data_IF_563009111124
#
_entry.id   IF_563009111124
#
_cell.length_a   1.000
_cell.length_b   1.000
_cell.length_c   1.000
_cell.angle_alpha   90.00
_cell.angle_beta   90.00
_cell.angle_gamma   90.00
#
_symmetry.space_group_name_H-M   'P 1'
#
loop_
_entity.id
_entity.type
_entity.pdbx_description
1 polymer ?
#
# COMPACT_ATOMS: atom_id res chain seq x y z
N UNK A 1 14.06 3.04 -10.19
CA UNK A 1 13.63 4.50 -9.81
C UNK A 1 12.35 5.15 -10.04
N UNK A 2 12.37 5.24 -11.33
CA UNK A 2 10.87 6.10 -12.30
C UNK A 2 9.07 5.46 -11.85
N UNK A 3 9.72 3.77 -11.89
CA UNK A 3 8.30 2.70 -11.23
C UNK A 3 7.86 2.98 -9.59
N UNK A 4 9.03 3.08 -8.77
CA UNK A 4 9.26 3.39 -7.00
C UNK A 4 8.02 5.18 -6.87
N UNK A 5 8.78 5.96 -7.68
CA UNK A 5 8.27 7.37 -7.68
C UNK A 5 7.10 7.23 -8.00
N UNK A 6 5.98 7.06 -9.33
CA UNK A 6 5.08 6.90 -10.17
C UNK A 6 3.98 6.20 -9.04
N UNK A 7 4.60 4.99 -8.65
CA UNK A 7 3.74 4.10 -7.35
C UNK A 7 3.57 5.31 -6.13
N UNK A 8 4.59 5.47 -5.36
CA UNK A 8 4.36 6.49 -4.03
C UNK A 8 3.46 7.45 -4.23
N UNK A 9 3.82 8.71 -5.12
CA UNK A 9 2.93 9.46 -5.50
C UNK A 9 1.24 9.22 -6.16
N UNK A 10 1.30 8.11 -7.07
CA UNK A 10 -0.07 7.61 -7.39
C UNK A 10 -0.51 6.82 -6.18
N UNK A 11 -0.27 6.37 -5.00
CA UNK A 11 -1.03 5.86 -3.99
C UNK A 11 -1.72 6.70 -3.14
N UNK A 12 0.09 8.25 -3.38
CA UNK A 12 -0.97 9.43 -2.30
C UNK A 12 -2.00 9.84 -3.30
N UNK A 13 -2.24 10.03 -4.70
CA UNK A 13 -2.82 10.90 -5.10
C UNK A 13 -4.41 10.15 -5.19
N UNK A 14 -4.41 8.88 -5.06
CA UNK A 14 -5.49 8.38 -5.26
C UNK A 14 -5.98 8.14 -3.78
N UNK A 15 -5.12 8.11 -2.58
CA UNK A 15 -5.56 8.39 -1.16
C UNK A 15 -6.41 9.25 -1.29
N UNK A 16 -6.08 10.75 -1.30
CA UNK A 16 -6.36 11.98 -1.22
C UNK A 16 -8.26 12.29 -2.40
N UNK A 17 -7.93 11.41 -3.43
CA UNK A 17 -9.11 11.48 -4.09
C UNK A 17 -10.32 10.81 -3.69
N UNK A 18 -9.90 10.00 -2.61
CA UNK A 18 -11.10 8.76 -2.22
C UNK A 18 -11.07 10.01 -0.59
N UNK A 19 -10.25 10.39 0.06
CA UNK A 19 -11.07 10.93 0.77
C UNK A 19 -11.88 12.13 0.31
N UNK A 20 -11.64 12.93 -0.38
CA UNK A 20 -11.88 14.05 -1.09
C UNK A 20 -13.48 14.02 -1.74
N UNK A 21 -13.48 12.50 -2.39
CA UNK A 21 -14.69 12.07 -3.04
C UNK A 21 -15.96 11.61 -1.51
N UNK A 22 -15.38 10.99 -0.81
CA UNK A 22 -16.09 10.87 0.83
C UNK A 22 -16.24 12.02 1.32
N UNK A 23 -15.49 13.29 1.62
CA UNK A 23 -15.94 14.58 2.21
C UNK A 23 -17.28 14.95 1.20
N UNK A 24 -16.99 15.43 0.05
CA UNK A 24 -18.36 15.72 -0.56
C UNK A 24 -19.18 14.90 -0.97
N UNK A 25 -19.43 13.88 -0.89
CA UNK A 25 -20.04 12.75 -0.34
C UNK A 25 -21.03 13.03 1.04
N UNK A 26 -20.57 12.93 1.77
CA UNK A 26 -21.22 13.66 3.61
C UNK A 26 -21.39 15.19 3.01
N UNK A 27 -21.05 16.33 2.59
CA UNK A 27 -21.52 17.56 2.67
C UNK A 27 -22.56 17.85 1.58
N UNK A 28 -22.88 17.23 0.83
CA UNK A 28 -24.12 16.77 0.01
C UNK A 28 -25.12 16.28 0.56
N UNK A 29 -24.89 15.43 1.90
CA UNK A 29 -26.19 14.91 2.38
C UNK A 29 -25.96 13.51 1.65
N UNK A 30 -25.47 13.25 1.26
CA UNK A 30 -25.02 12.09 0.51
C UNK A 30 -25.39 10.61 1.20
N UNK A 31 -26.38 10.01 0.97
CA UNK A 31 -27.04 8.94 1.68
C UNK A 31 -26.55 7.54 0.65
N UNK A 32 -26.00 6.19 1.19
CA UNK A 32 -25.35 5.04 0.40
C UNK A 32 -26.36 4.62 -0.05
N UNK A 33 -27.26 4.54 0.94
CA UNK A 33 -28.53 3.42 0.60
C UNK A 33 -29.63 5.04 -0.14
N UNK A 34 -29.68 4.27 -1.52
CA UNK A 34 -30.38 5.46 -2.10
C UNK A 34 -32.13 4.83 -2.63
N UNK A 35 -32.17 3.72 -2.17
CA UNK A 35 -33.92 2.90 -1.84
C UNK A 35 -34.62 3.72 -1.45
N UNK A 36 -35.67 3.99 -1.55
CA UNK A 36 -36.80 4.56 -0.78
C UNK A 36 -37.39 3.39 -0.13
N UNK A 37 -37.85 3.60 1.09
CA UNK A 37 -38.48 2.74 2.23
C UNK A 37 -40.04 2.76 1.86
N UNK A 38 -40.25 1.87 1.98
CA UNK A 38 -42.10 1.39 1.77
C UNK A 38 -42.55 1.49 3.02
N UNK A 39 -41.60 0.72 3.98
CA UNK A 39 -42.42 0.65 5.45
C UNK A 39 -41.53 1.41 6.35
N UNK A 40 -42.35 1.92 7.82
CA UNK A 40 -41.93 2.18 8.64
C UNK A 40 -40.41 1.53 9.13
N UNK A 41 -40.73 0.22 9.35
CA UNK A 41 -39.52 -0.72 9.30
C UNK A 41 -38.43 -0.83 8.56
N UNK A 42 -38.95 -0.44 7.49
CA UNK A 42 -37.81 -0.55 6.21
C UNK A 42 -36.74 0.75 6.38
N UNK A 43 -37.31 1.50 7.08
CA UNK A 43 -36.72 2.85 7.02
C UNK A 43 -35.91 2.47 8.67
N UNK A 44 -36.40 2.07 9.25
CA UNK A 44 -35.51 2.27 10.40
C UNK A 44 -34.05 1.17 10.24
N UNK A 45 -34.39 0.07 9.38
CA UNK A 45 -33.55 -0.82 8.80
C UNK A 45 -32.44 -0.12 8.00
N UNK A 46 -33.03 0.80 7.40
CA UNK A 46 -31.74 1.52 6.22
C UNK A 46 -31.21 2.28 7.13
N UNK A 47 -31.44 3.33 8.16
CA UNK A 47 -31.02 4.31 8.77
C UNK A 47 -30.16 3.59 9.89
N UNK A 48 -30.36 2.44 10.16
CA UNK A 48 -28.96 1.28 10.68
C UNK A 48 -28.03 0.88 10.09
N UNK A 49 -27.89 0.62 9.08
CA UNK A 49 -27.44 0.12 8.10
C UNK A 49 -26.26 1.08 7.23
N UNK A 50 -27.40 2.34 6.71
CA UNK A 50 -26.75 3.38 6.80
C UNK A 50 -25.38 4.01 7.71
N UNK A 51 -25.60 3.79 8.99
CA UNK A 51 -24.99 4.21 10.16
C UNK A 51 -23.51 3.36 10.15
N UNK A 52 -23.87 1.58 9.69
CA UNK A 52 -22.95 0.96 10.17
C UNK A 52 -21.70 1.21 8.90
N UNK A 53 -22.68 1.59 6.95
CA UNK A 53 -21.53 1.73 6.17
C UNK A 53 -21.16 3.09 6.40
N UNK A 54 -21.42 3.84 7.11
CA UNK A 54 -20.14 5.27 7.64
C UNK A 54 -19.57 5.04 8.09
N UNK A 55 -19.64 4.16 9.47
CA UNK A 55 -18.38 4.20 10.30
C UNK A 55 -17.72 2.91 9.83
N UNK A 56 -17.59 2.25 9.02
CA UNK A 56 -17.11 1.33 7.60
C UNK A 56 -16.62 2.10 6.97
N UNK A 57 -16.71 3.08 6.17
CA UNK A 57 -15.99 4.31 5.50
C UNK A 57 -15.09 4.70 6.41
N UNK A 58 -14.90 5.67 7.69
CA UNK A 58 -14.44 6.31 8.39
C UNK A 58 -13.33 5.43 8.30
N UNK A 59 -13.15 3.88 9.22
CA UNK A 59 -12.17 3.14 9.39
C UNK A 59 -11.23 2.83 8.62
N UNK A 60 -12.32 2.14 7.40
CA UNK A 60 -11.35 2.56 5.80
C UNK A 60 -10.37 3.25 5.51
N UNK A 61 -10.79 4.47 5.91
CA UNK A 61 -10.53 5.81 5.57
C UNK A 61 -9.31 5.75 6.52
N UNK A 62 -9.42 5.58 7.65
CA UNK A 62 -8.29 5.21 8.61
C UNK A 62 -7.35 4.64 8.58
N UNK A 63 -7.75 3.43 7.96
CA UNK A 63 -6.46 1.93 7.69
C UNK A 63 -5.58 2.81 6.86
N UNK A 64 -6.84 3.22 5.49
CA UNK A 64 -5.72 3.66 4.19
C UNK A 64 -4.71 5.14 4.50
N UNK A 65 -5.11 5.44 5.35
CA UNK A 65 -4.22 7.00 5.70
C UNK A 65 -2.69 6.33 6.51
N UNK A 66 -3.11 5.72 7.94
CA UNK A 66 -2.32 5.03 8.84
C UNK A 66 -0.95 4.07 7.76
N UNK A 67 -1.97 3.38 7.74
CA UNK A 67 -0.75 2.13 7.22
C UNK A 67 -0.48 2.06 5.69
N UNK A 68 -0.95 3.23 4.81
CA UNK A 68 -1.14 3.51 3.10
C UNK A 68 -0.21 4.78 2.74
N UNK A 69 -1.05 6.01 2.99
CA UNK A 69 -0.87 6.61 2.86
C UNK A 69 0.67 7.32 3.61
N UNK A 70 0.72 7.33 5.43
CA UNK A 70 1.71 7.60 5.65
C UNK A 70 2.86 7.10 5.51
N UNK A 71 3.49 5.94 5.51
CA UNK A 71 4.68 5.73 4.91
C UNK A 71 5.02 5.96 3.56
N UNK A 72 4.00 6.00 2.57
CA UNK A 72 4.21 6.70 1.45
C UNK A 72 4.52 7.87 1.61
N UNK A 73 3.86 9.10 1.86
CA UNK A 73 4.55 10.72 2.32
C UNK A 73 6.14 10.56 3.35
N UNK A 74 6.17 9.63 4.43
CA UNK A 74 7.81 9.84 4.94
C UNK A 74 8.55 8.86 3.87
N UNK A 75 8.48 8.42 3.08
CA UNK A 75 9.26 7.47 1.99
C UNK A 75 9.69 9.02 0.70
N UNK A 76 9.13 9.87 0.92
CA UNK A 76 9.24 11.04 -0.27
C UNK A 76 10.41 11.71 -0.16
N UNK A 77 10.99 12.06 1.07
CA UNK A 77 12.04 12.89 1.19
C UNK A 77 13.79 11.88 0.49
N UNK A 78 13.35 10.37 0.77
CA UNK A 78 14.51 9.55 0.33
C UNK A 78 14.11 9.70 -1.34
N UNK A 79 13.15 9.37 -1.59
CA UNK A 79 12.63 9.43 -2.84
C UNK A 79 13.51 10.51 -3.60
N UNK A 80 13.16 11.25 -3.50
CA UNK A 80 13.82 13.15 -4.00
C UNK A 80 14.78 13.07 -3.85
N UNK A 81 15.66 12.54 -2.72
CA UNK A 81 17.27 12.71 -2.87
C UNK A 81 18.15 11.93 -3.15
N UNK A 82 17.45 11.03 -3.43
CA UNK A 82 17.95 9.34 -3.87
C UNK A 82 18.33 9.02 -3.06
N UNK A 83 18.34 8.75 -1.83
CA UNK A 83 18.81 8.35 -0.96
C UNK A 83 17.81 7.32 0.04
N UNK A 84 17.93 5.75 -1.09
CA UNK A 84 17.41 4.62 -0.67
C UNK A 84 18.43 3.76 -0.31
N UNK A 85 18.04 2.70 1.22
CA UNK A 85 18.62 1.94 1.93
C UNK A 85 18.90 0.91 0.80
N UNK A 86 20.30 0.55 1.08
CA UNK A 86 21.35 -0.03 0.28
C UNK A 86 21.64 -1.62 1.20
N UNK A 87 21.19 -2.21 0.91
CA UNK A 87 21.68 -3.56 1.89
C UNK A 87 21.73 -4.80 0.95
N UNK A 88 22.92 -5.52 0.79
CA UNK A 88 23.74 -6.97 0.40
C UNK A 88 22.83 -8.10 1.79
N UNK A 89 21.90 -8.63 0.85
CA UNK A 89 21.41 -10.22 2.19
C UNK A 89 21.46 -11.47 1.20
N UNK A 90 21.10 -12.26 1.88
CA UNK A 90 20.51 -13.42 1.71
C UNK A 90 19.36 -13.40 1.36
N UNK A 91 18.66 -13.99 0.51
CA UNK A 91 16.91 -14.51 -0.09
C UNK A 91 16.91 -15.90 1.15
N UNK A 92 15.82 -15.37 2.22
CA UNK A 92 15.63 -16.10 3.37
C UNK A 92 13.97 -16.84 2.60
N UNK A 93 12.86 -16.56 1.66
CA UNK A 93 12.64 -16.83 1.96
C UNK A 93 11.96 -16.08 0.26
N UNK A 94 12.11 -16.81 -1.02
CA UNK A 94 12.01 -16.62 -2.34
C UNK A 94 10.64 -16.12 -3.02
N UNK A 95 10.95 -15.07 -3.71
CA UNK A 95 9.69 -15.42 -4.82
C UNK A 95 9.66 -16.05 -5.76
N UNK A 96 9.21 -17.62 -6.07
CA UNK A 96 9.64 -18.47 -7.51
C UNK A 96 9.81 -17.59 -8.37
N UNK A 97 11.16 -17.44 -9.24
CA UNK A 97 11.29 -17.38 -10.51
C UNK A 97 9.94 -18.18 -11.31
N UNK A 98 9.18 -16.66 -11.76
CA UNK A 98 8.00 -16.72 -12.80
C UNK A 98 8.36 -16.39 -14.11
N UNK A 99 7.78 -16.86 -15.21
CA UNK A 99 7.71 -16.27 -16.50
C UNK A 99 7.38 -15.03 -17.01
N UNK A 100 6.33 -14.56 -16.04
CA UNK A 100 6.59 -13.17 -15.99
C UNK A 100 7.33 -12.08 -15.28
N UNK A 101 8.60 -11.35 -15.91
CA UNK A 101 9.25 -10.30 -15.15
C UNK A 101 8.67 -8.93 -14.64
N UNK A 102 7.20 -8.72 -15.38
CA UNK A 102 6.63 -7.67 -14.76
C UNK A 102 5.37 -7.53 -13.47
N UNK A 103 5.59 -8.52 -12.85
CA UNK A 103 4.46 -8.92 -11.36
C UNK A 103 5.65 -8.13 -10.70
N UNK A 104 4.68 -7.89 -8.94
CA UNK A 104 5.05 -7.07 -8.25
C UNK A 104 5.15 -8.89 -7.00
N UNK A 105 6.57 -9.02 -6.30
CA UNK A 105 6.76 -10.03 -5.87
C UNK A 105 7.06 -9.67 -4.35
N UNK A 106 6.91 -10.44 -3.32
CA UNK A 106 7.66 -10.34 -2.21
C UNK A 106 8.86 -11.17 -1.87
N UNK A 107 9.75 -10.92 -1.38
CA UNK A 107 11.03 -11.53 -0.90
C UNK A 107 10.93 -11.55 0.77
N UNK A 108 11.57 -12.06 0.98
CA UNK A 108 12.26 -12.37 2.54
C UNK A 108 13.89 -11.90 2.28
N UNK A 109 14.33 -11.19 2.88
CA UNK A 109 16.03 -11.10 2.66
C UNK A 109 16.59 -11.33 4.21
N UNK A 110 17.54 -11.42 4.47
CA UNK A 110 18.39 -11.42 5.73
C UNK A 110 19.98 -10.29 5.48
N UNK A 111 19.54 -9.64 5.99
CA UNK A 111 21.41 -8.16 6.13
C UNK A 111 22.17 -9.21 6.64
N UNK A 112 23.13 -9.18 5.47
CA UNK A 112 24.24 -10.49 6.28
C UNK A 112 25.43 -9.42 7.16
N UNK A 113 25.18 -8.33 7.44
CA UNK A 113 25.62 -7.31 8.74
C UNK A 113 24.83 -7.50 9.62
N UNK A 114 23.94 -6.93 9.82
CA UNK A 114 23.02 -7.18 10.87
C UNK A 114 22.01 -8.94 11.43
N UNK A 115 21.96 -9.04 10.67
CA UNK A 115 20.95 -9.98 10.65
C UNK A 115 19.95 -10.23 10.74
N UNK A 116 19.02 -9.09 10.84
CA UNK A 116 18.00 -8.46 10.46
C UNK A 116 16.99 -9.09 9.24
N UNK A 117 15.96 -9.52 9.71
CA UNK A 117 15.04 -9.92 8.64
C UNK A 117 14.12 -8.41 8.14
N UNK A 118 14.15 -8.53 6.57
CA UNK A 118 13.07 -7.77 5.92
C UNK A 118 12.05 -8.56 4.65
N UNK A 119 11.21 -7.70 4.69
CA UNK A 119 9.87 -8.55 3.47
C UNK A 119 10.00 -7.11 2.86
N UNK A 120 10.95 -7.50 1.55
CA UNK A 120 10.41 -6.73 0.61
C UNK A 120 9.77 -6.83 -0.75
N UNK A 121 9.36 -5.90 -1.11
CA UNK A 121 8.59 -5.68 -1.94
C UNK A 121 9.15 -5.11 -3.43
N UNK A 122 9.39 -5.54 -4.86
CA UNK A 122 9.79 -5.02 -5.72
C UNK A 122 9.31 -6.08 -7.29
N UNK A 123 9.32 -5.22 -8.34
CA UNK A 123 8.89 -5.67 -9.67
C UNK A 123 10.77 -6.20 -10.27
N UNK A 124 9.92 -7.27 -10.89
CA UNK A 124 11.28 -7.96 -11.63
C UNK A 124 10.85 -9.73 -11.59
N UNK A 125 12.52 -10.36 -12.01
CA UNK A 125 12.45 -11.60 -12.14
C UNK A 125 12.75 -12.04 -10.85
N UNK A 126 11.81 -12.97 -10.26
CA UNK A 126 12.27 -14.01 -9.39
C UNK A 126 13.48 -14.07 -8.58
N UNK A 127 14.26 -14.38 -7.42
CA UNK A 127 15.30 -14.48 -6.43
C UNK A 127 14.61 -16.01 -6.11
N UNK A 128 15.83 -16.68 -6.20
CA UNK A 128 15.52 -17.82 -5.64
C UNK A 128 16.28 -18.17 -3.78
N UNK A 129 16.25 -19.09 -3.28
CA UNK A 129 16.30 -18.82 -1.56
C UNK A 129 17.66 -19.58 -1.89
N UNK A 130 18.86 -18.56 -0.80
CA UNK A 130 19.77 -18.87 -0.28
C UNK A 130 20.64 -17.58 -1.77
N UNK A 131 20.20 -17.01 -2.35
CA UNK A 131 20.66 -16.20 -3.22
C UNK A 131 21.29 -14.99 -2.47
N UNK A 132 22.61 -14.47 -2.94
CA UNK A 132 22.72 -13.15 -2.59
C UNK A 132 22.18 -11.79 -3.25
N UNK A 133 22.26 -10.95 -2.86
CA UNK A 133 21.48 -9.68 -3.70
C UNK A 133 21.35 -9.10 -3.51
N UNK A 134 21.84 -7.91 -3.95
CA UNK A 134 21.78 -6.17 -3.61
C UNK A 134 20.38 -5.62 -3.83
N UNK A 135 20.11 -5.20 -2.88
CA UNK A 135 18.56 -4.44 -2.90
C UNK A 135 18.68 -2.82 -2.61
N UNK A 136 18.02 -2.37 -3.24
CA UNK A 136 17.70 -0.45 -2.83
C UNK A 136 16.26 0.07 -2.72
N UNK A 137 15.78 -0.12 -1.43
CA UNK A 137 14.76 -0.12 -0.52
C UNK A 137 14.00 0.87 0.05
N UNK A 138 12.53 1.64 0.00
CA UNK A 138 12.36 2.66 0.89
C UNK A 138 12.05 1.96 2.62
N UNK A 139 12.71 3.30 3.24
CA UNK A 139 12.76 2.34 4.73
C UNK A 139 11.60 2.21 5.23
N UNK A 140 10.42 2.73 5.08
CA UNK A 140 8.98 2.97 5.62
C UNK A 140 7.70 1.90 5.05
N UNK A 141 7.99 1.90 3.57
CA UNK A 141 7.31 1.07 2.14
C UNK A 141 7.72 -0.47 2.10
N UNK A 142 8.96 -0.47 2.17
CA UNK A 142 9.73 -1.61 2.14
C UNK A 142 9.46 -1.78 0.71
N UNK A 143 9.26 -0.91 -0.01
CA UNK A 143 9.25 -0.99 -1.81
C UNK A 143 10.49 -0.92 -2.32
N UNK A 144 11.22 -1.28 -3.45
CA UNK A 144 12.26 -1.78 -3.57
C UNK A 144 12.78 -2.07 -5.05
N UNK A 145 14.03 -2.45 -5.67
CA UNK A 145 14.59 -3.02 -6.66
C UNK A 145 16.17 -3.77 -6.05
N UNK A 146 16.11 -5.09 -7.15
CA UNK A 146 17.16 -5.30 -6.73
C UNK A 146 18.25 -4.78 -8.03
N UNK A 147 19.37 -4.72 -7.28
CA UNK A 147 20.46 -4.68 -7.80
C UNK A 147 21.37 -5.43 -8.51
N UNK A 148 21.76 -5.42 -9.75
CA UNK A 148 22.35 -5.81 -10.39
C UNK A 148 24.11 -6.07 -10.22
#
# INVERSE_FOLDING_TARGET
MALLMFRTFGVIIVSFIVLIMYVLHRKKNGKFIKRKAVNEEEKIKYQKWEKIINVMAVVGLLILGIFITVPCCLDIPYLLSNNLVEVTAEVTQGAMSGENSNSERRIHIRDEKTGEEHSLKYWGTGSDLGDKITVRYLPHTEYGYVVE
#
